data_IF_131294867593
#
_entry.id   IF_131294867593
#
_cell.length_a   1.000
_cell.length_b   1.000
_cell.length_c   1.000
_cell.angle_alpha   90.00
_cell.angle_beta   90.00
_cell.angle_gamma   90.00
#
_symmetry.space_group_name_H-M   'P 1'
#
loop_
_entity.id
_entity.type
_entity.pdbx_description
1 polymer ?
#
# COMPACT_ATOMS: atom_id res chain seq x y z
N UNK A 1 6.78 5.18 14.63
CA UNK A 1 6.04 5.80 15.05
C UNK A 1 5.88 7.20 15.47
N UNK A 2 6.94 7.95 15.36
CA UNK A 2 6.83 9.63 15.55
C UNK A 2 6.44 10.29 14.17
N UNK A 3 6.35 10.13 13.28
CA UNK A 3 6.16 9.98 12.09
C UNK A 3 4.98 9.87 11.67
N UNK A 4 4.15 8.98 11.89
CA UNK A 4 2.71 8.83 11.57
C UNK A 4 2.13 9.48 12.68
N UNK A 5 2.56 9.55 14.05
CA UNK A 5 1.88 10.51 14.61
C UNK A 5 1.34 12.14 14.01
N UNK A 6 2.82 12.56 13.57
CA UNK A 6 3.20 13.62 13.55
C UNK A 6 2.06 13.88 11.36
N UNK A 7 2.17 13.20 11.13
CA UNK A 7 1.54 13.45 9.76
C UNK A 7 0.22 12.86 9.94
N UNK A 8 -0.17 12.67 10.66
CA UNK A 8 -1.94 12.37 11.33
C UNK A 8 -2.20 13.72 12.17
N UNK A 9 -1.52 14.37 13.00
CA UNK A 9 -1.68 15.70 13.51
C UNK A 9 -1.91 16.90 12.20
N UNK A 10 -0.51 16.63 11.20
CA UNK A 10 -0.67 17.56 9.50
C UNK A 10 -2.33 16.88 9.39
N UNK A 11 -3.13 16.12 8.86
CA UNK A 11 -3.94 15.65 8.33
C UNK A 11 -5.00 16.65 8.94
N UNK A 12 -4.86 16.46 10.39
CA UNK A 12 -6.56 17.09 11.09
C UNK A 12 -6.31 18.59 10.94
N UNK A 13 -4.96 19.40 11.11
CA UNK A 13 -4.39 20.89 10.44
C UNK A 13 -4.88 20.82 9.47
N UNK A 14 -5.19 20.06 8.45
CA UNK A 14 -5.87 20.68 6.92
C UNK A 14 -7.25 20.43 7.13
N UNK A 15 -7.79 19.13 7.89
CA UNK A 15 -8.90 19.08 7.53
C UNK A 15 -9.96 20.20 8.34
N UNK A 16 -9.56 20.75 9.25
CA UNK A 16 -9.57 22.33 10.34
C UNK A 16 -9.60 23.12 9.40
N UNK A 17 -8.42 23.33 8.66
CA UNK A 17 -8.36 24.71 7.64
C UNK A 17 -9.22 24.59 6.65
N UNK A 18 -9.84 23.05 6.33
CA UNK A 18 -10.50 23.60 4.50
C UNK A 18 -12.37 23.66 6.01
N UNK A 19 -12.29 23.29 6.99
CA UNK A 19 -13.38 23.71 7.80
C UNK A 19 -14.88 22.39 7.54
N UNK A 20 -13.97 21.10 6.28
CA UNK A 20 -15.10 20.45 6.00
C UNK A 20 -13.66 18.65 6.62
N UNK A 21 -14.83 18.22 7.87
CA UNK A 21 -13.84 16.95 8.65
C UNK A 21 -15.06 15.91 7.80
N UNK A 22 -14.26 15.94 6.37
CA UNK A 22 -15.13 15.05 5.43
C UNK A 22 -13.67 13.82 5.58
N UNK A 23 -14.01 12.65 5.22
CA UNK A 23 -13.40 11.19 5.05
C UNK A 23 -11.85 11.23 3.55
N UNK A 24 -12.74 12.15 2.48
CA UNK A 24 -12.02 12.23 1.84
C UNK A 24 -11.28 13.66 1.95
N UNK A 25 -11.22 14.77 2.41
CA UNK A 25 -10.31 15.71 2.85
C UNK A 25 -9.45 14.89 4.13
N UNK A 26 -9.75 14.23 5.02
CA UNK A 26 -9.05 13.85 5.81
C UNK A 26 -7.59 12.38 5.13
N UNK A 27 -8.43 12.26 4.05
CA UNK A 27 -7.05 11.09 3.22
C UNK A 27 -6.34 12.32 2.55
N UNK A 28 -7.23 13.31 2.06
CA UNK A 28 -6.31 14.10 1.44
C UNK A 28 -4.84 14.96 2.27
N UNK A 29 -5.78 15.23 3.48
CA UNK A 29 -4.48 15.80 4.44
C UNK A 29 -3.26 15.00 4.33
N UNK A 30 -3.94 14.07 4.68
CA UNK A 30 -3.00 12.47 5.44
C UNK A 30 -1.85 12.40 4.29
N UNK A 31 -1.94 12.27 2.90
CA UNK A 31 -1.44 12.55 1.67
C UNK A 31 -0.28 13.24 1.32
N UNK A 32 -0.92 14.48 1.89
CA UNK A 32 -0.51 15.88 2.28
C UNK A 32 1.05 16.11 2.72
N UNK A 33 0.14 15.70 3.93
CA UNK A 33 1.70 15.83 5.29
C UNK A 33 2.47 14.81 4.91
N UNK A 34 2.61 13.45 4.17
CA UNK A 34 3.39 12.80 4.00
C UNK A 34 3.83 13.45 2.96
N UNK A 35 4.14 14.03 1.43
CA UNK A 35 4.50 14.73 0.40
C UNK A 35 5.21 15.90 1.23
N UNK A 36 4.71 16.29 2.46
CA UNK A 36 5.61 17.70 2.93
C UNK A 36 6.88 17.30 3.89
N UNK A 37 6.34 15.99 4.90
CA UNK A 37 7.60 15.00 5.52
C UNK A 37 8.50 14.42 4.93
N UNK A 38 8.09 14.20 3.36
CA UNK A 38 9.19 13.79 2.81
C UNK A 38 9.69 14.50 2.16
N UNK A 39 9.42 15.40 1.43
CA UNK A 39 10.42 16.68 1.06
C UNK A 39 10.97 17.63 1.69
N UNK A 40 11.01 17.69 3.17
CA UNK A 40 11.65 18.39 4.26
C UNK A 40 12.44 17.05 5.10
N UNK A 41 12.30 16.56 4.62
CA UNK A 41 13.54 15.22 5.40
C UNK A 41 14.42 14.79 3.86
N UNK A 42 14.18 14.81 2.76
CA UNK A 42 14.90 14.47 1.60
C UNK A 42 16.01 15.83 1.62
N UNK A 43 15.90 17.30 1.60
CA UNK A 43 16.73 17.60 2.32
C UNK A 43 17.78 17.83 3.57
N UNK A 44 17.18 17.07 4.63
CA UNK A 44 17.99 16.97 5.52
C UNK A 44 19.01 14.90 5.78
N UNK A 45 18.88 14.76 4.81
CA UNK A 45 19.72 13.43 4.39
C UNK A 45 19.03 12.39 5.19
N UNK A 46 18.27 12.27 6.03
CA UNK A 46 17.57 11.06 6.44
C UNK A 46 16.54 10.81 6.12
N UNK A 47 16.48 9.74 4.92
CA UNK A 47 15.38 9.07 3.77
C UNK A 47 14.79 7.74 4.31
N UNK A 48 14.81 7.90 5.48
CA UNK A 48 14.13 6.44 5.79
C UNK A 48 12.50 6.37 5.43
N UNK A 49 11.95 7.36 5.87
CA UNK A 49 10.49 7.22 5.81
C UNK A 49 9.95 7.30 4.29
N UNK A 50 9.92 8.52 3.25
CA UNK A 50 9.42 8.67 2.12
C UNK A 50 9.91 6.70 1.60
N UNK A 51 11.01 6.73 2.25
CA UNK A 51 10.99 5.17 0.80
C UNK A 51 10.49 4.22 1.15
N UNK A 52 9.67 4.16 2.22
CA UNK A 52 9.11 3.14 2.93
C UNK A 52 7.30 2.82 2.53
N UNK A 53 7.19 4.79 2.52
CA UNK A 53 5.60 4.38 1.85
C UNK A 53 5.97 3.82 0.29
N UNK A 54 7.01 4.64 0.01
CA UNK A 54 6.95 4.47 -1.78
C UNK A 54 6.81 2.84 -2.01
N UNK A 55 7.45 2.03 -1.15
CA UNK A 55 7.52 0.73 -1.05
C UNK A 55 6.01 0.23 -0.87
N UNK A 56 5.63 0.38 0.33
CA UNK A 56 4.39 0.27 0.64
C UNK A 56 2.83 0.20 -0.52
N UNK A 57 3.13 1.57 -1.29
CA UNK A 57 2.67 1.64 -2.25
C UNK A 57 2.88 1.16 -3.54
N UNK A 58 3.49 0.98 -3.50
CA UNK A 58 4.32 0.35 -4.90
C UNK A 58 3.79 -1.25 -4.49
N UNK A 59 3.95 -2.54 -3.47
CA UNK A 59 3.70 -3.42 -3.00
C UNK A 59 1.93 -2.93 -2.82
N UNK A 60 1.19 -2.38 -2.64
CA UNK A 60 0.12 -2.08 -2.94
C UNK A 60 -0.79 -2.40 -4.41
N UNK A 61 -0.48 -1.69 -5.08
CA UNK A 61 -0.34 -1.83 -6.67
C UNK A 61 -0.20 -2.85 -7.34
N UNK A 62 0.97 -3.40 -7.01
CA UNK A 62 1.98 -4.44 -7.41
C UNK A 62 0.22 -5.88 -6.92
N UNK A 63 0.08 -5.75 -5.79
CA UNK A 63 -0.77 -6.93 -4.94
C UNK A 63 -2.24 -6.68 -5.60
N UNK A 64 -2.87 -5.25 -5.75
CA UNK A 64 -4.16 -5.31 -6.86
C UNK A 64 -4.06 -5.20 -7.96
N UNK A 65 -3.20 -5.58 -8.63
CA UNK A 65 -3.07 -6.07 -9.89
C UNK A 65 -2.27 -7.98 -10.13
N UNK A 66 -2.07 -8.15 -9.39
CA UNK A 66 -2.06 -9.46 -9.70
C UNK A 66 -3.28 -10.21 -8.94
N UNK A 67 -3.90 -9.45 -8.17
CA UNK A 67 -4.98 -10.02 -7.84
C UNK A 67 -6.23 -10.23 -8.87
N UNK A 68 -6.07 -9.37 -9.77
CA UNK A 68 -6.99 -8.78 -10.95
C UNK A 68 -6.66 -10.01 -11.83
N UNK A 69 -5.72 -9.97 -12.09
CA UNK A 69 -4.93 -11.26 -13.19
C UNK A 69 -5.27 -12.57 -12.64
N UNK A 70 -4.92 -12.96 -11.11
CA UNK A 70 -4.99 -13.92 -10.97
C UNK A 70 -6.86 -14.47 -11.28
N UNK A 71 -7.67 -13.61 -10.98
CA UNK A 71 -9.02 -13.35 -10.78
C UNK A 71 -9.33 -13.76 -12.09
N UNK A 72 -8.67 -13.21 -13.67
CA UNK A 72 -9.39 -12.77 -14.86
C UNK A 72 -8.66 -14.43 -15.23
N UNK A 73 -7.31 -15.06 -14.86
CA UNK A 73 -7.25 -16.46 -14.97
C UNK A 73 -7.79 -17.31 -14.96
N UNK A 74 -8.53 -17.65 -13.38
CA UNK A 74 -9.60 -17.99 -13.10
C UNK A 74 -11.12 -18.25 -13.76
N UNK A 75 -11.42 -17.07 -14.15
CA UNK A 75 -12.51 -16.72 -14.73
C UNK A 75 -12.45 -17.51 -16.60
N UNK A 76 -11.39 -17.37 -16.96
CA UNK A 76 -11.26 -17.98 -17.92
C UNK A 76 -11.25 -19.50 -18.37
N UNK A 77 -10.20 -19.93 -17.06
CA UNK A 77 -10.28 -20.98 -16.82
C UNK A 77 -11.68 -21.94 -16.19
N UNK A 78 -12.73 -20.89 -15.32
CA UNK A 78 -14.20 -21.82 -15.39
C UNK A 78 -14.82 -21.38 -16.79
N UNK A 79 -14.47 -20.53 -17.84
CA UNK A 79 -15.45 -20.40 -18.81
C UNK A 79 -14.80 -21.14 -20.18
N UNK A 80 -13.37 -21.59 -19.77
CA UNK A 80 -13.55 -22.48 -21.50
C UNK A 80 -13.72 -24.12 -20.47
N UNK A 81 -14.62 -25.05 -21.77
CA UNK A 81 -15.31 -25.83 -21.18
C UNK A 81 -14.26 -27.20 -21.17
N UNK A 82 -12.91 -27.08 -21.28
CA UNK A 82 -11.57 -28.01 -21.81
C UNK A 82 -11.03 -27.76 -20.33
N UNK A 83 -11.12 -28.36 -18.92
CA UNK A 83 -10.80 -27.76 -18.04
C UNK A 83 -8.94 -28.83 -18.12
N UNK A 84 -7.76 -28.25 -18.20
CA UNK A 84 -6.87 -29.35 -18.28
C UNK A 84 -6.03 -29.26 -16.98
N UNK A 85 -6.54 -29.14 -15.82
CA UNK A 85 -5.97 -28.99 -14.66
C UNK A 85 -5.60 -30.25 -14.17
N UNK A 86 -4.45 -30.50 -13.30
CA UNK A 86 -3.66 -30.74 -13.16
C UNK A 86 -3.40 -30.81 -11.48
N UNK A 87 -4.14 -31.35 -10.29
CA UNK A 87 -3.62 -31.03 -9.21
C UNK A 87 -2.04 -31.75 -8.78
N UNK A 88 -1.72 -30.81 -7.36
CA UNK A 88 -0.28 -31.25 -7.08
C UNK A 88 0.13 -30.09 -5.68
N UNK A 89 0.47 -31.17 -5.07
CA UNK A 89 1.10 -29.82 -4.28
C UNK A 89 3.03 -29.96 -3.63
N UNK A 90 2.83 -28.75 -3.87
CA UNK A 90 3.97 -28.15 -3.96
C UNK A 90 4.53 -27.43 -2.90
N UNK A 91 6.02 -27.86 -1.93
CA UNK A 91 6.38 -26.97 -1.36
C UNK A 91 7.51 -25.83 -1.87
N UNK A 92 6.91 -24.91 -1.13
CA UNK A 92 7.61 -23.78 -1.72
C UNK A 92 8.92 -23.71 -0.38
N UNK A 93 9.76 -23.20 0.04
CA UNK A 93 10.64 -22.98 0.97
C UNK A 93 10.27 -21.59 1.30
N UNK A 94 9.95 -21.01 2.60
CA UNK A 94 10.05 -19.49 2.87
C UNK A 94 10.74 -19.16 3.99
N UNK A 95 11.61 -17.91 3.37
CA UNK A 95 12.89 -17.43 3.71
C UNK A 95 12.49 -16.02 4.73
N UNK A 96 11.24 -16.28 5.06
CA UNK A 96 10.16 -15.15 6.15
C UNK A 96 11.05 -15.04 7.13
N UNK A 97 11.26 -14.25 7.85
CA UNK A 97 11.87 -13.86 9.67
C UNK A 97 10.92 -13.30 10.24
N UNK A 98 9.55 -12.81 9.92
CA UNK A 98 8.47 -12.14 10.78
C UNK A 98 6.88 -12.74 10.33
N UNK A 99 6.42 -13.07 11.23
CA UNK A 99 4.94 -12.83 11.06
C UNK A 99 4.39 -11.88 9.80
N UNK A 100 4.74 -10.89 10.24
CA UNK A 100 4.41 -9.68 8.53
C UNK A 100 4.95 -9.81 7.42
N UNK A 101 5.77 -10.90 7.49
CA UNK A 101 6.06 -11.06 5.82
C UNK A 101 5.68 -12.35 5.14
N UNK A 102 4.37 -12.63 5.79
CA UNK A 102 4.09 -13.93 5.70
C UNK A 102 2.36 -13.00 5.41
#
# INVERSE_FOLDING_TARGET
>A
MRLFVWNSCLALVWAFAIGDVSALNLGVGFTLGLVILNAVRTGMGKSVYGRSVWFAATLFVYLVWELLLANMRVARDVLTPHLRMRPGIIAVPLDARSPLQI
#
